data_IF_812252527152
#
_entry.id   IF_812252527152
#
_cell.length_a   1.000
_cell.length_b   1.000
_cell.length_c   1.000
_cell.angle_alpha   90.00
_cell.angle_beta   90.00
_cell.angle_gamma   90.00
#
_symmetry.space_group_name_H-M   'P 1'
#
loop_
_entity.id
_entity.type
_entity.pdbx_description
1 polymer ?
#
# COMPACT_ATOMS: atom_id res chain seq x y z
N UNK A 1 -14.30 -6.29 -2.33
CA UNK A 1 -13.62 -6.35 -3.53
C UNK A 1 -12.66 -6.89 -3.17
N UNK A 2 -11.62 -8.12 -4.00
CA UNK A 2 -10.82 -9.28 -3.77
C UNK A 2 -11.25 -10.12 -2.61
N UNK A 3 -11.41 -11.61 -2.81
CA UNK A 3 -11.77 -12.43 -2.21
C UNK A 3 -11.35 -13.56 -1.79
N UNK A 4 -9.74 -13.11 -1.32
CA UNK A 4 -8.72 -13.92 -1.03
C UNK A 4 -9.03 -14.27 0.59
N UNK A 5 -8.01 -14.83 1.14
CA UNK A 5 -8.12 -15.37 2.80
C UNK A 5 -8.26 -14.22 3.56
N UNK A 6 -7.84 -13.14 3.36
CA UNK A 6 -7.97 -11.97 4.51
C UNK A 6 -9.58 -11.40 3.87
N UNK A 7 -10.22 -11.00 2.55
CA UNK A 7 -11.68 -11.40 2.19
C UNK A 7 -12.03 -11.72 3.26
N UNK A 8 -12.22 -13.29 3.32
CA UNK A 8 -12.71 -14.01 4.25
C UNK A 8 -12.50 -14.06 5.26
N UNK A 9 -11.61 -13.50 6.13
CA UNK A 9 -11.60 -12.88 7.19
C UNK A 9 -12.42 -11.84 7.67
N UNK A 10 -12.54 -11.20 7.08
CA UNK A 10 -13.27 -9.80 6.92
C UNK A 10 -14.80 -10.34 6.33
N UNK A 11 -14.93 -11.05 5.72
CA UNK A 11 -16.44 -11.96 5.66
C UNK A 11 -17.15 -12.46 6.76
N UNK A 12 -16.30 -12.69 7.19
CA UNK A 12 -16.44 -13.77 8.68
C UNK A 12 -16.70 -12.45 10.28
N UNK A 13 -16.03 -11.65 9.73
CA UNK A 13 -15.94 -10.38 10.85
C UNK A 13 -16.95 -9.84 10.91
N UNK A 14 -17.74 -9.23 9.35
CA UNK A 14 -18.72 -8.49 8.94
C UNK A 14 -20.11 -9.54 9.59
N UNK A 15 -19.95 -10.31 8.97
CA UNK A 15 -21.12 -11.81 9.47
C UNK A 15 -21.49 -11.49 10.86
N UNK A 16 -20.40 -11.38 11.71
CA UNK A 16 -20.94 -11.36 13.18
C UNK A 16 -21.51 -10.23 13.86
N UNK A 17 -21.42 -9.23 12.67
CA UNK A 17 -21.64 -7.71 13.23
C UNK A 17 -23.18 -7.55 12.28
N UNK A 18 -23.76 -8.96 12.32
CA UNK A 18 -25.30 -8.85 11.16
C UNK A 18 -25.15 -8.17 9.75
N UNK A 19 -24.27 -8.20 9.22
CA UNK A 19 -23.78 -7.40 8.23
C UNK A 19 -24.32 -8.51 6.71
N UNK A 20 -24.93 -8.16 5.64
CA UNK A 20 -24.86 -8.87 4.69
C UNK A 20 -23.84 -8.80 3.56
N UNK A 21 -23.11 -9.41 3.60
CA UNK A 21 -21.58 -9.60 2.37
C UNK A 21 -21.95 -10.56 1.23
N UNK A 22 -21.39 -9.41 0.36
CA UNK A 22 -20.79 -10.08 -1.04
C UNK A 22 -19.82 -10.05 -1.60
N UNK A 23 -19.08 -11.36 -1.79
CA UNK A 23 -17.65 -11.33 -2.54
C UNK A 23 -17.64 -11.25 -3.55
N UNK A 24 -16.63 -10.25 -4.18
CA UNK A 24 -16.08 -10.52 -5.62
C UNK A 24 -15.26 -10.50 -5.78
N UNK A 25 -14.44 -11.11 -6.47
CA UNK A 25 -13.06 -11.75 -7.38
C UNK A 25 -13.02 -11.74 -8.85
N UNK A 26 -12.04 -12.18 -9.30
CA UNK A 26 -12.05 -12.16 -10.54
C UNK A 26 -11.91 -14.19 -11.40
N UNK A 27 -11.83 -14.62 -10.01
CA UNK A 27 -12.25 -16.13 -10.39
C UNK A 27 -13.25 -16.82 -9.15
N UNK A 28 -13.67 -18.27 -9.94
CA UNK A 28 -14.68 -18.79 -8.74
C UNK A 28 -14.03 -19.32 -7.66
N UNK A 29 -14.97 -19.85 -6.88
CA UNK A 29 -14.45 -20.36 -5.56
C UNK A 29 -13.26 -20.01 -4.87
N UNK A 30 -13.36 -18.77 -5.15
CA UNK A 30 -12.24 -17.40 -4.14
C UNK A 30 -12.66 -17.89 -2.23
N UNK A 31 -11.60 -17.84 -1.07
CA UNK A 31 -12.02 -18.00 -0.27
C UNK A 31 -12.52 -17.62 0.35
N UNK A 32 -12.64 -16.09 0.07
CA UNK A 32 -14.16 -15.57 0.96
C UNK A 32 -15.53 -15.97 0.33
N UNK A 33 -16.02 -15.92 -0.93
CA UNK A 33 -17.28 -16.67 -1.73
C UNK A 33 -17.56 -17.87 -1.14
N UNK A 34 -16.89 -18.79 -0.40
CA UNK A 34 -16.77 -19.95 0.46
C UNK A 34 -17.62 -19.61 2.13
N UNK A 35 -17.47 -18.40 2.01
CA UNK A 35 -18.31 -17.67 3.51
C UNK A 35 -19.48 -16.84 3.25
N UNK A 36 -19.37 -16.26 2.63
CA UNK A 36 -19.87 -15.06 1.92
C UNK A 36 -21.61 -15.39 1.53
N UNK A 37 -22.79 -14.18 1.74
CA UNK A 37 -24.44 -14.77 1.68
C UNK A 37 -24.48 -14.79 0.28
N UNK A 38 -23.38 -14.16 -0.57
CA UNK A 38 -23.46 -14.23 -2.18
C UNK A 38 -22.48 -13.87 -2.68
N UNK A 39 -22.18 -13.57 -3.88
CA UNK A 39 -20.77 -13.62 -4.61
C UNK A 39 -21.36 -13.64 -6.10
N UNK A 40 -19.95 -12.17 -6.64
CA UNK A 40 -20.17 -12.02 -8.08
C UNK A 40 -18.47 -12.23 -8.26
N UNK A 41 -18.23 -12.94 -9.61
CA UNK A 41 -17.00 -13.40 -10.43
C UNK A 41 -16.78 -12.39 -11.38
N UNK A 42 -16.18 -11.57 -11.69
CA UNK A 42 -15.84 -10.31 -12.77
C UNK A 42 -14.01 -10.05 -13.29
N UNK A 43 -13.84 -9.36 -14.02
CA UNK A 43 -12.84 -8.69 -14.29
C UNK A 43 -12.78 -7.31 -13.24
N UNK A 44 -12.60 -7.21 -12.37
CA UNK A 44 -12.81 -6.04 -11.27
C UNK A 44 -11.54 -4.56 -12.30
N UNK A 45 -11.18 -4.79 -13.28
CA UNK A 45 -10.19 -4.17 -13.46
C UNK A 45 -11.18 -3.32 -15.07
N UNK A 46 -12.37 -4.07 -15.35
CA UNK A 46 -13.62 -3.33 -16.15
C UNK A 46 -14.45 -2.84 -15.21
N UNK A 47 -14.35 -1.20 -15.58
CA UNK A 47 -15.14 -0.62 -15.37
C UNK A 47 -16.45 -0.52 -15.43
N UNK A 48 -17.30 -1.16 -16.33
CA UNK A 48 -18.37 -2.02 -16.29
C UNK A 48 -19.18 -2.76 -15.91
N UNK A 49 -18.09 -3.63 -15.57
CA UNK A 49 -18.28 -4.54 -14.90
C UNK A 49 -18.52 -4.36 -13.87
N UNK A 50 -17.77 -3.48 -13.02
CA UNK A 50 -18.09 -3.13 -11.24
C UNK A 50 -19.25 -2.15 -11.56
N UNK A 51 -19.91 -1.31 -12.15
CA UNK A 51 -20.76 -0.55 -12.61
C UNK A 51 -21.89 -1.50 -12.52
N UNK A 52 -22.29 -2.46 -13.30
CA UNK A 52 -23.01 -3.45 -13.67
C UNK A 52 -23.46 -4.40 -12.02
N UNK A 53 -22.48 -4.70 -10.98
CA UNK A 53 -22.68 -5.02 -9.84
C UNK A 53 -22.83 -4.47 -8.97
N UNK A 54 -22.79 -2.82 -8.65
CA UNK A 54 -22.58 -2.27 -8.02
C UNK A 54 -24.44 -1.87 -8.48
N UNK A 55 -24.86 -1.77 -9.61
CA UNK A 55 -25.94 -1.22 -9.30
C UNK A 55 -26.99 -1.96 -9.07
N UNK A 56 -26.71 -3.59 -9.49
CA UNK A 56 -27.06 -4.91 -9.26
C UNK A 56 -27.47 -5.26 -7.57
N UNK A 57 -26.45 -4.92 -6.98
CA UNK A 57 -26.78 -4.87 -5.14
C UNK A 57 -27.24 -3.82 -4.67
N UNK A 58 -26.30 -2.66 -5.18
CA UNK A 58 -26.90 -1.40 -4.50
C UNK A 58 -26.40 -1.40 -3.00
N UNK A 59 -24.92 -1.58 -2.70
CA UNK A 59 -24.17 -2.06 -1.61
C UNK A 59 -24.04 -0.60 -0.66
N UNK A 60 -24.30 -0.15 0.78
CA UNK A 60 -24.23 0.83 1.41
C UNK A 60 -22.80 0.57 1.80
N UNK A 61 -21.94 -0.38 1.48
CA UNK A 61 -20.64 -0.19 1.75
C UNK A 61 -19.94 -0.78 0.61
N UNK A 62 -18.31 -0.49 0.19
CA UNK A 62 -17.43 -1.41 -1.11
C UNK A 62 -16.12 -1.02 0.34
N UNK A 63 -15.49 -2.33 0.51
CA UNK A 63 -14.31 -2.46 0.98
C UNK A 63 -13.04 -3.40 -0.08
N UNK A 64 -12.43 -2.93 -0.68
CA UNK A 64 -11.41 -2.96 -1.56
C UNK A 64 -10.35 -3.69 -0.72
N UNK A 65 -9.66 -4.89 -1.31
CA UNK A 65 -8.81 -5.76 -0.15
C UNK A 65 -7.31 -5.80 -1.55
N UNK A 66 -8.12 -5.90 -2.88
CA UNK A 66 -6.35 -6.00 -3.43
C UNK A 66 -6.28 -5.04 -4.41
N UNK A 67 -5.29 -5.24 -5.40
CA UNK A 67 -4.94 -3.77 -5.87
C UNK A 67 -5.62 -3.72 -7.64
N UNK A 68 -5.85 -5.20 -8.04
CA UNK A 68 -6.30 -5.63 -8.98
C UNK A 68 -8.28 -5.12 -9.28
N UNK A 69 -7.46 -3.28 -8.75
CA UNK A 69 -9.75 -2.89 -9.20
C UNK A 69 -9.64 -1.70 -10.02
N UNK A 70 -10.83 -1.10 -10.64
CA UNK A 70 -10.48 -0.01 -11.09
C UNK A 70 -11.13 1.19 -10.50
N UNK A 71 -10.16 1.53 -9.09
CA UNK A 71 -10.48 2.03 -8.42
C UNK A 71 -11.10 3.66 -8.34
N UNK A 72 -10.49 4.42 -9.76
CA UNK A 72 -11.12 5.36 -10.14
C UNK A 72 -12.58 5.75 -9.80
N UNK A 73 -13.44 4.57 -10.51
CA UNK A 73 -15.18 4.66 -10.18
C UNK A 73 -15.16 5.05 -9.11
N UNK A 74 -14.60 4.33 -8.00
CA UNK A 74 -15.22 5.04 -6.22
C UNK A 74 -15.46 6.10 -5.86
N UNK A 75 -14.73 7.31 -6.91
CA UNK A 75 -15.14 8.39 -6.14
C UNK A 75 -16.40 8.40 -6.85
N UNK A 76 -16.75 8.03 -8.07
CA UNK A 76 -18.72 8.48 -8.30
C UNK A 76 -19.30 7.58 -7.93
N UNK A 77 -19.11 6.21 -7.02
CA UNK A 77 -20.11 6.05 -6.02
C UNK A 77 -20.35 6.02 -4.79
N UNK A 78 -18.77 7.17 -4.28
CA UNK A 78 -19.12 8.32 -3.34
C UNK A 78 -19.90 9.15 -3.51
N UNK A 79 -19.71 9.82 -4.69
CA UNK A 79 -21.15 10.98 -5.60
C UNK A 79 -22.35 10.37 -4.94
N UNK A 80 -22.77 8.96 -5.14
CA UNK A 80 -23.86 8.10 -5.04
C UNK A 80 -23.92 7.78 -3.64
N UNK A 81 -23.71 8.12 -2.73
CA UNK A 81 -23.81 8.10 -1.39
C UNK A 81 -23.63 6.41 -1.03
N UNK A 82 -22.45 5.71 -1.80
CA UNK A 82 -21.99 4.80 -1.42
C UNK A 82 -20.61 5.29 -0.69
N UNK A 83 -20.62 4.25 0.51
CA UNK A 83 -19.48 4.64 1.42
C UNK A 83 -18.42 3.69 0.62
N UNK A 84 -17.14 3.87 0.61
CA UNK A 84 -15.88 3.80 0.52
C UNK A 84 -14.98 3.38 1.39
N UNK A 85 -14.46 2.23 2.04
CA UNK A 85 -13.59 2.23 3.39
C UNK A 85 -12.50 1.19 2.78
N UNK A 86 -11.23 2.28 2.71
CA UNK A 86 -10.68 3.26 3.08
C UNK A 86 -11.32 4.33 1.96
N UNK A 87 -11.34 5.83 2.48
CA UNK A 87 -12.04 6.18 1.26
C UNK A 87 -11.48 5.99 -0.66
N UNK A 88 -12.33 6.57 -1.16
CA UNK A 88 -12.19 6.45 -2.69
C UNK A 88 -10.38 7.46 -3.10
N UNK A 89 -9.97 8.36 -2.18
CA UNK A 89 -8.80 8.89 -2.07
C UNK A 89 -7.63 8.08 -1.23
N UNK A 90 -8.08 7.77 -0.85
CA UNK A 90 -7.12 6.47 0.17
C UNK A 90 -6.65 5.59 -0.86
N UNK A 91 -7.72 4.84 -1.47
CA UNK A 91 -7.25 3.42 -2.12
C UNK A 91 -6.70 4.27 -3.17
N UNK A 92 -6.81 4.89 -3.67
CA UNK A 92 -6.34 5.45 -5.42
C UNK A 92 -4.52 5.81 -4.55
N UNK A 93 -4.52 6.30 -4.05
CA UNK A 93 -2.96 6.67 -3.24
C UNK A 93 -2.37 5.75 -2.43
N UNK A 94 -3.16 5.07 -2.50
CA UNK A 94 -2.09 3.51 -1.74
C UNK A 94 -1.83 2.61 -2.55
N UNK A 95 -2.71 2.36 -4.15
CA UNK A 95 -2.35 1.97 -5.21
C UNK A 95 -0.81 2.39 -5.74
N UNK A 96 -0.87 3.62 -5.61
CA UNK A 96 -0.05 4.29 -6.13
C UNK A 96 1.36 4.84 -5.89
N UNK A 97 2.45 3.76 -5.52
CA UNK A 97 3.59 4.48 -4.86
C UNK A 97 4.02 5.69 -4.95
N UNK A 98 3.76 6.16 -6.48
CA UNK A 98 4.38 7.61 -6.73
C UNK A 98 3.56 8.60 -5.75
N UNK A 99 2.31 8.86 -5.96
CA UNK A 99 1.05 9.86 -5.34
C UNK A 99 1.77 9.64 -3.79
N UNK A 100 1.71 8.45 -2.85
CA UNK A 100 1.83 8.34 -1.58
C UNK A 100 3.10 8.59 -1.51
N UNK A 101 4.44 8.48 -2.05
CA UNK A 101 5.52 8.75 -1.84
C UNK A 101 5.72 10.43 -1.73
N UNK A 102 4.81 11.00 -2.99
CA UNK A 102 5.31 12.64 -3.27
C UNK A 102 3.60 13.26 -2.16
N UNK A 103 2.97 12.63 -1.50
CA UNK A 103 2.03 12.73 -0.57
C UNK A 103 3.06 13.18 0.61
N UNK A 104 3.70 12.17 1.21
CA UNK A 104 4.49 11.66 2.79
C UNK A 104 5.94 13.45 2.43
N UNK A 105 6.38 13.09 1.39
CA UNK A 105 7.50 13.75 1.27
C UNK A 105 7.20 15.28 0.98
N UNK A 106 6.24 15.64 -0.28
CA UNK A 106 6.45 16.74 -0.53
C UNK A 106 5.61 17.69 -0.21
N UNK A 107 4.07 17.26 0.43
CA UNK A 107 2.93 17.76 0.74
C UNK A 107 3.17 18.34 2.42
N UNK A 108 3.49 16.70 2.82
CA UNK A 108 3.29 16.82 4.54
C UNK A 108 4.86 16.54 5.27
N UNK A 109 5.78 17.13 4.37
CA UNK A 109 7.32 17.51 4.84
C UNK A 109 7.51 16.05 5.67
N UNK A 110 7.24 14.81 5.30
CA UNK A 110 7.93 13.63 6.43
C UNK A 110 8.73 13.63 6.05
N UNK A 111 9.34 12.73 7.00
CA UNK A 111 11.14 12.16 6.47
C UNK A 111 11.10 10.97 6.03
N UNK A 112 11.56 11.12 4.77
CA UNK A 112 10.93 9.72 3.81
C UNK A 112 12.39 9.78 3.12
N UNK A 113 13.47 8.17 2.88
CA UNK A 113 14.40 8.09 2.09
C UNK A 113 14.48 9.40 0.41
N UNK A 114 15.73 9.85 0.50
CA UNK A 114 15.73 10.58 -0.56
C UNK A 114 15.22 9.93 -2.10
N UNK A 115 14.46 10.34 -2.83
CA UNK A 115 14.27 9.46 -4.11
C UNK A 115 14.70 10.52 -5.53
N UNK A 116 14.40 9.80 -6.54
CA UNK A 116 13.92 10.06 -8.04
C UNK A 116 13.52 9.04 -8.85
N UNK A 117 12.50 9.83 -9.86
CA UNK A 117 12.31 8.96 -10.76
C UNK A 117 12.59 8.46 -11.41
N UNK A 118 12.43 7.41 -12.72
CA UNK A 118 12.95 7.52 -13.99
C UNK A 118 11.70 6.68 -14.75
N UNK A 119 11.44 6.97 -16.27
CA UNK A 119 11.14 6.16 -17.30
C UNK A 119 11.95 5.93 -18.41
N UNK A 120 13.41 6.30 -18.65
CA UNK A 120 14.32 5.69 -19.49
C UNK A 120 15.37 5.33 -18.40
N UNK A 121 16.48 4.39 -19.15
CA UNK A 121 17.82 4.13 -18.93
C UNK A 121 18.65 5.39 -18.60
N UNK A 122 18.48 6.66 -19.56
CA UNK A 122 19.32 7.28 -19.36
C UNK A 122 18.56 8.01 -18.07
N UNK A 123 17.47 8.31 -17.90
CA UNK A 123 17.03 9.00 -16.52
C UNK A 123 17.55 8.48 -15.20
N UNK A 124 17.30 6.61 -15.20
CA UNK A 124 17.86 5.79 -14.28
C UNK A 124 19.09 6.28 -13.81
N UNK A 125 19.84 6.26 -14.72
CA UNK A 125 21.35 6.52 -14.85
C UNK A 125 21.36 7.74 -13.56
N UNK A 126 20.99 9.15 -14.35
CA UNK A 126 20.81 10.50 -13.63
C UNK A 126 20.37 10.00 -12.44
N UNK A 127 19.25 9.36 -12.38
CA UNK A 127 18.75 9.41 -10.67
C UNK A 127 19.86 8.57 -9.93
N UNK A 128 20.74 7.67 -10.11
CA UNK A 128 21.35 6.62 -9.29
C UNK A 128 22.70 7.67 -8.80
N UNK A 129 23.10 8.07 -10.13
CA UNK A 129 24.17 9.54 -9.61
C UNK A 129 23.59 10.65 -8.62
N UNK A 130 22.41 11.28 -8.51
CA UNK A 130 21.94 11.75 -7.81
C UNK A 130 21.83 11.44 -6.02
N UNK A 131 20.87 10.43 -6.58
CA UNK A 131 20.89 9.79 -5.27
C UNK A 131 22.07 9.03 -4.49
N UNK A 132 23.52 8.69 -5.47
CA UNK A 132 24.71 7.50 -4.84
C UNK A 132 24.12 6.33 -4.79
N UNK A 133 25.33 5.85 -4.49
CA UNK A 133 25.00 4.14 -4.39
C UNK A 133 25.53 4.01 -2.66
N UNK A 134 25.17 2.98 -2.11
CA UNK A 134 24.68 2.14 -2.32
C UNK A 134 22.71 2.41 -2.66
N UNK A 135 21.82 2.06 -3.66
CA UNK A 135 20.25 2.71 -3.71
C UNK A 135 19.62 1.75 -3.97
N UNK A 136 18.31 2.32 -4.03
CA UNK A 136 17.12 0.53 -3.91
C UNK A 136 16.78 1.54 -5.31
N UNK A 137 16.29 0.27 -6.17
CA UNK A 137 15.44 0.32 -7.52
C UNK A 137 14.21 -0.67 -7.03
N UNK A 138 12.93 0.17 -7.43
CA UNK A 138 11.28 -0.35 -7.46
C UNK A 138 10.92 0.36 -8.42
N UNK A 139 9.89 -1.13 -9.02
CA UNK A 139 8.94 -0.45 -9.95
C UNK A 139 7.99 0.65 -9.00
N UNK A 140 7.23 1.65 -9.99
CA UNK A 140 6.00 2.24 -9.05
C UNK A 140 5.04 1.44 -8.98
N UNK A 141 4.61 0.29 -9.93
CA UNK A 141 3.42 -0.38 -9.73
C UNK A 141 4.15 -1.92 -9.75
N UNK A 142 4.11 -2.70 -8.59
CA UNK A 142 4.56 -4.27 -8.38
C UNK A 142 4.02 -4.67 -7.14
N UNK A 143 3.85 -5.70 -6.50
CA UNK A 143 3.50 -6.26 -5.26
C UNK A 143 4.53 -7.40 -4.99
N UNK A 144 5.13 -7.72 -4.06
CA UNK A 144 5.95 -8.61 -2.86
C UNK A 144 7.57 -8.58 -3.71
N UNK A 145 7.67 -7.33 -3.81
CA UNK A 145 9.51 -7.25 -3.88
C UNK A 145 9.70 -7.69 -5.43
N UNK A 146 8.85 -7.82 -6.29
CA UNK A 146 9.09 -8.15 -7.78
C UNK A 146 9.63 -6.77 -8.41
N UNK A 147 10.79 -6.71 -9.32
CA UNK A 147 11.55 -6.04 -9.73
C UNK A 147 12.11 -5.36 -8.47
N UNK A 148 12.52 -5.13 -7.40
CA UNK A 148 13.17 -4.11 -6.73
C UNK A 148 14.32 -5.05 -6.63
N UNK A 149 15.03 -4.11 -6.26
CA UNK A 149 16.58 -4.57 -6.38
C UNK A 149 18.06 -3.35 -5.79
N UNK A 150 18.86 -4.15 -4.95
CA UNK A 150 20.08 -3.01 -4.37
C UNK A 150 21.12 -2.97 -5.44
N UNK A 151 21.12 -1.46 -5.84
CA UNK A 151 22.14 -1.01 -6.69
C UNK A 151 23.71 -0.93 -5.57
N UNK A 152 24.89 -1.70 -5.94
CA UNK A 152 25.86 -1.21 -4.90
C UNK A 152 27.25 -1.04 -5.61
N UNK A 153 26.87 -0.87 -7.03
CA UNK A 153 27.95 -0.58 -7.84
C UNK A 153 27.44 -0.16 -9.42
N UNK A 154 28.10 0.40 -10.17
CA UNK A 154 27.62 1.41 -11.47
C UNK A 154 27.53 0.66 -12.53
N UNK A 155 28.29 -1.38 -12.18
CA UNK A 155 28.00 -2.60 -13.29
C UNK A 155 26.77 -3.47 -12.98
N UNK A 156 25.87 -2.78 -11.60
CA UNK A 156 24.59 -3.27 -11.85
C UNK A 156 23.59 -2.26 -12.71
N UNK A 157 23.71 -1.30 -12.74
CA UNK A 157 22.05 -0.35 -12.99
C UNK A 157 21.89 -0.83 -13.89
N UNK A 158 22.51 -1.42 -15.29
CA UNK A 158 21.40 -2.32 -16.55
C UNK A 158 21.00 -3.27 -16.17
N UNK A 159 21.45 -4.28 -15.46
CA UNK A 159 20.86 -5.31 -14.68
C UNK A 159 19.35 -4.47 -13.74
N UNK A 160 20.04 -3.69 -12.85
CA UNK A 160 18.51 -3.44 -11.80
C UNK A 160 17.54 -2.93 -12.79
N UNK A 161 17.60 -2.15 -14.14
CA UNK A 161 17.05 -1.44 -14.54
C UNK A 161 16.27 -2.77 -15.75
N UNK A 162 16.53 -3.28 -16.02
CA UNK A 162 15.90 -4.84 -16.97
C UNK A 162 15.05 -5.44 -15.74
N UNK A 163 15.14 -5.81 -14.67
CA UNK A 163 14.66 -6.54 -13.99
C UNK A 163 13.57 -5.78 -13.61
N UNK A 164 13.69 -4.08 -12.74
CA UNK A 164 12.75 -3.23 -12.43
C UNK A 164 11.75 -3.21 -13.54
N UNK A 165 11.84 -2.98 -14.50
CA UNK A 165 11.11 -3.10 -15.90
C UNK A 165 10.33 -4.29 -16.41
N UNK A 166 10.94 -5.34 -16.21
CA UNK A 166 10.28 -6.81 -15.87
C UNK A 166 9.22 -7.02 -15.18
N UNK A 167 9.89 -6.55 -13.84
CA UNK A 167 8.63 -6.69 -12.95
C UNK A 167 7.33 -5.41 -12.70
N UNK A 168 7.77 -4.62 -13.46
CA UNK A 168 5.95 -4.01 -13.53
C UNK A 168 5.63 -4.21 -14.05
N UNK A 169 4.45 -4.13 -13.39
CA UNK A 169 2.93 -4.16 -13.60
C UNK A 169 1.97 -2.69 -14.51
N UNK A 170 0.76 -3.00 -15.57
CA UNK A 170 0.68 -2.55 -16.17
C UNK A 170 1.65 -1.19 -17.70
N UNK A 171 1.11 -0.35 -17.95
CA UNK A 171 1.41 0.25 -19.00
C UNK A 171 2.54 1.43 -19.00
N UNK A 172 2.64 1.53 -17.82
CA UNK A 172 3.65 2.18 -17.01
C UNK A 172 4.99 1.71 -16.41
N UNK A 173 5.59 1.89 -17.58
CA UNK A 173 7.05 1.67 -16.87
C UNK A 173 7.98 2.77 -16.06
N UNK A 174 7.58 2.98 -15.14
CA UNK A 174 8.17 3.82 -14.26
C UNK A 174 8.78 3.34 -12.85
N UNK A 175 9.87 3.68 -13.16
CA UNK A 175 10.81 3.27 -11.57
C UNK A 175 10.97 4.47 -10.45
N UNK A 176 10.70 3.83 -9.25
CA UNK A 176 12.02 5.27 -8.01
C UNK A 176 13.24 4.38 -8.31
N UNK A 177 13.54 5.46 -7.66
CA UNK A 177 15.15 4.70 -7.36
C UNK A 177 15.40 5.58 -5.84
N UNK A 178 15.62 4.95 -4.81
CA UNK A 178 15.78 5.72 -3.56
C UNK A 178 16.83 5.29 -2.55
N UNK A 179 17.74 6.27 -1.87
CA UNK A 179 18.61 6.00 -1.09
C UNK A 179 18.37 4.88 -0.39
N UNK A 180 19.65 4.36 0.17
CA UNK A 180 19.85 2.81 1.12
C UNK A 180 19.73 3.45 2.22
N UNK A 181 18.39 3.22 3.13
CA UNK A 181 18.59 3.70 4.52
C UNK A 181 19.34 2.60 5.08
N UNK A 182 20.37 2.35 6.06
CA UNK A 182 21.32 1.91 6.82
C UNK A 182 20.36 1.67 8.28
N UNK A 183 19.70 1.18 8.48
CA UNK A 183 18.64 1.21 9.92
C UNK A 183 18.67 0.02 10.44
N UNK A 184 18.51 0.31 11.65
CA UNK A 184 18.52 -0.69 12.60
C UNK A 184 17.48 -1.74 13.06
N UNK A 185 16.40 -1.30 12.48
CA UNK A 185 15.37 -1.89 12.16
C UNK A 185 14.08 -1.98 11.73
N UNK A 186 13.04 -2.35 11.23
CA UNK A 186 11.86 -1.68 10.55
C UNK A 186 10.72 -2.07 11.21
N UNK A 187 9.64 -1.34 11.41
CA UNK A 187 8.50 -2.11 11.92
C UNK A 187 6.93 -1.32 10.77
N UNK A 188 5.64 -2.01 10.95
CA UNK A 188 4.87 -2.08 10.75
C UNK A 188 3.81 -1.37 12.05
N UNK A 189 3.78 -0.03 12.32
CA UNK A 189 1.99 0.56 12.69
C UNK A 189 0.90 0.02 12.28
N UNK A 190 0.48 -0.58 12.64
CA UNK A 190 -1.13 -1.03 12.78
C UNK A 190 -2.17 0.68 12.82
N UNK A 191 -2.40 1.31 12.66
CA UNK A 191 -3.00 2.42 12.25
C UNK A 191 -5.06 2.54 11.95
N UNK A 192 -5.40 2.94 13.20
CA UNK A 192 -6.89 2.79 13.04
C UNK A 192 -7.02 4.41 12.70
N UNK A 193 -7.81 5.25 12.03
CA UNK A 193 -9.00 6.03 11.61
C UNK A 193 -10.31 6.03 11.88
N UNK A 194 -10.78 6.81 12.48
CA UNK A 194 -11.91 6.73 13.13
C UNK A 194 -12.85 7.83 12.12
N UNK A 195 -14.57 7.51 12.30
CA UNK A 195 -15.20 8.44 11.46
C UNK A 195 -15.34 10.04 12.18
N UNK A 196 -14.65 10.22 13.51
CA UNK A 196 -14.79 11.36 14.48
C UNK A 196 -13.47 11.97 14.31
N UNK A 197 -12.84 11.59 13.41
CA UNK A 197 -11.00 12.01 13.02
C UNK A 197 -10.23 11.42 14.25
N UNK A 198 -10.40 10.89 15.16
CA UNK A 198 -9.70 10.28 16.12
C UNK A 198 -8.44 9.04 15.30
N UNK A 199 -7.02 8.89 15.93
CA UNK A 199 -6.55 7.78 15.38
C UNK A 199 -6.34 6.99 16.51
N UNK A 200 -6.25 5.51 16.36
CA UNK A 200 -5.76 4.41 17.21
C UNK A 200 -4.56 4.06 16.59
N UNK A 201 -3.85 3.30 18.01
CA UNK A 201 -2.63 2.43 16.94
C UNK A 201 -2.21 1.39 17.95
N UNK A 202 -1.85 0.22 17.17
CA UNK A 202 -1.84 -1.02 17.82
C UNK A 202 -0.48 -0.60 18.27
N UNK A 203 0.23 -2.00 19.26
CA UNK A 203 1.56 -1.97 19.71
C UNK A 203 2.01 -2.00 18.22
N UNK A 204 3.86 -1.42 17.98
CA UNK A 204 4.48 -1.60 16.71
C UNK A 204 4.57 -3.11 16.76
N UNK A 205 4.68 -3.84 15.19
CA UNK A 205 5.04 -4.75 14.70
C UNK A 205 6.76 -4.55 14.19
N UNK A 206 7.87 -5.92 14.84
CA UNK A 206 8.84 -5.71 14.14
C UNK A 206 8.84 -6.80 13.31
N UNK A 207 9.39 -6.17 11.98
CA UNK A 207 9.50 -7.63 10.79
C UNK A 207 11.07 -7.10 10.29
N UNK A 208 11.16 -8.33 9.37
CA UNK A 208 12.25 -9.10 8.98
C UNK A 208 12.10 -9.16 7.32
N UNK A 209 12.62 -8.66 6.63
CA UNK A 209 12.66 -9.05 4.90
C UNK A 209 13.93 -9.54 4.22
N UNK A 210 13.84 -10.47 3.68
CA UNK A 210 14.84 -10.82 2.67
C UNK A 210 14.66 -10.42 1.17
N UNK A 211 15.44 -9.54 0.11
CA UNK A 211 15.18 -9.28 -0.93
C UNK A 211 13.91 -8.84 -1.56
N UNK A 212 13.30 -8.40 -0.34
CA UNK A 212 12.01 -7.69 -0.15
C UNK A 212 10.94 -8.49 0.09
N UNK A 213 11.22 -10.06 -0.15
CA UNK A 213 10.02 -10.84 0.52
C UNK A 213 9.98 -11.29 2.55
N UNK A 214 8.80 -10.97 2.92
CA UNK A 214 8.97 -11.19 4.47
C UNK A 214 8.90 -12.31 4.53
N UNK A 215 9.68 -12.38 5.73
CA UNK A 215 10.21 -13.54 6.48
C UNK A 215 9.80 -13.76 8.19
N UNK A 216 9.61 -13.02 8.79
CA UNK A 216 9.37 -12.95 10.03
C UNK A 216 8.52 -11.67 10.71
N UNK A 217 8.00 -11.87 11.55
CA UNK A 217 7.33 -10.18 12.81
C UNK A 217 7.13 -10.98 13.69
N UNK A 218 7.21 -10.32 14.97
CA UNK A 218 7.43 -10.28 16.36
C UNK A 218 6.86 -9.28 16.93
N UNK A 219 5.86 -9.26 17.97
CA UNK A 219 5.40 -8.24 18.60
C UNK A 219 5.23 -8.89 20.55
N UNK A 220 5.90 -7.84 21.35
CA UNK A 220 6.33 -6.86 21.01
C UNK A 220 7.75 -6.81 20.36
N UNK A 221 7.52 -5.36 20.16
CA UNK A 221 9.60 -5.05 19.42
C UNK A 221 9.51 -3.96 21.01
N UNK A 222 10.83 -4.17 21.23
CA UNK A 222 11.79 -2.98 21.87
C UNK A 222 11.98 -2.26 21.20
N UNK A 223 11.78 -0.54 21.47
CA UNK A 223 11.80 -0.18 20.77
C UNK A 223 11.63 1.74 21.85
N UNK A 224 12.83 2.49 21.33
CA UNK A 224 12.62 3.68 21.90
C UNK A 224 11.42 4.50 21.73
N UNK A 225 10.99 4.96 23.11
CA UNK A 225 9.73 5.71 22.75
C UNK A 225 9.36 7.32 22.35
N UNK A 226 10.74 7.65 22.26
CA UNK A 226 10.78 8.76 21.80
C UNK A 226 10.15 8.27 19.64
N UNK A 227 11.44 7.22 19.35
CA UNK A 227 10.89 6.87 17.94
C UNK A 227 9.65 6.26 17.71
N UNK A 228 8.96 5.40 18.66
CA UNK A 228 7.45 5.35 18.47
C UNK A 228 6.34 6.29 18.52
N UNK A 229 7.11 7.69 19.24
CA UNK A 229 6.19 8.72 19.20
C UNK A 229 6.10 9.45 17.92
N UNK A 230 7.63 9.72 17.41
CA UNK A 230 7.46 9.88 16.39
C UNK A 230 6.85 9.27 14.87
N UNK A 231 6.86 7.68 14.93
CA UNK A 231 5.77 6.99 14.02
C UNK A 231 4.68 7.30 14.25
N UNK A 232 3.98 7.47 15.32
CA UNK A 232 2.64 7.62 15.83
C UNK A 232 1.96 8.86 15.20
N UNK A 233 2.86 10.23 15.55
CA UNK A 233 2.91 11.43 15.01
C UNK A 233 2.66 11.49 13.25
N UNK A 234 3.68 10.64 12.40
CA UNK A 234 3.57 10.48 11.07
C UNK A 234 2.61 9.96 10.69
N UNK A 235 2.58 8.72 10.83
CA UNK A 235 1.35 8.03 10.79
C UNK A 235 -0.12 8.83 11.30
N UNK A 236 -0.27 9.39 11.99
CA UNK A 236 -1.55 10.36 12.21
C UNK A 236 -1.26 11.42 11.14
N UNK A 237 -0.36 12.37 10.25
CA UNK A 237 -0.19 12.93 9.51
C UNK A 237 -0.61 12.21 8.31
N UNK A 238 -0.48 11.27 8.19
CA UNK A 238 -0.76 10.97 6.76
C UNK A 238 -1.89 10.38 6.35
N UNK A 239 -2.44 9.29 7.38
CA UNK A 239 -3.76 8.81 7.80
C UNK A 239 -4.77 9.88 7.40
N UNK A 240 -4.41 10.86 8.16
CA UNK A 240 -5.49 12.40 8.11
C UNK A 240 -5.37 13.05 6.60
N UNK A 241 -4.29 13.02 5.98
CA UNK A 241 -4.43 13.51 4.72
C UNK A 241 -5.07 12.64 3.37
N UNK A 242 -5.00 11.73 3.90
CA UNK A 242 -6.28 10.55 2.99
C UNK A 242 -7.47 10.79 3.31
N UNK A 243 -7.65 11.14 4.47
CA UNK A 243 -8.83 11.16 5.10
C UNK A 243 -10.03 9.73 4.98
N UNK A 244 -11.48 9.82 5.84
CA UNK A 244 -11.93 8.79 6.19
C UNK A 244 -11.46 7.81 7.12
N UNK A 245 -12.42 6.71 7.41
CA UNK A 245 -11.99 5.54 8.21
C UNK A 245 -11.38 4.86 7.22
N UNK A 246 -10.40 3.91 8.05
CA UNK A 246 -9.32 3.08 7.42
C UNK A 246 -8.83 2.27 9.03
N UNK A 247 -8.26 1.49 8.46
CA UNK A 247 -6.91 0.42 9.25
C UNK A 247 -5.81 0.30 7.76
N UNK A 248 -4.61 0.86 8.56
CA UNK A 248 -3.52 1.54 7.82
C UNK A 248 -2.77 0.22 8.49
N UNK A 249 -1.40 -0.27 7.57
CA UNK A 249 -0.01 -0.26 7.95
C UNK A 249 0.55 0.65 7.52
N UNK A 250 1.19 1.12 8.35
CA UNK A 250 2.19 2.42 8.02
C UNK A 250 3.55 1.88 8.49
N UNK A 251 4.86 1.52 7.47
CA UNK A 251 5.78 1.12 7.57
C UNK A 251 7.15 2.14 7.97
N UNK A 252 7.57 1.89 9.08
CA UNK A 252 8.91 2.96 9.00
C UNK A 252 10.46 2.09 9.29
N UNK A 253 11.81 2.54 8.75
CA UNK A 253 12.97 2.02 8.65
C UNK A 253 12.92 3.31 10.58
N UNK A 254 13.79 3.23 11.46
CA UNK A 254 14.92 3.19 12.22
C UNK A 254 16.04 3.25 12.22
N UNK A 255 16.57 4.06 11.74
CA UNK A 255 18.18 4.28 11.92
C UNK A 255 18.58 5.40 13.02
N UNK A 256 19.63 4.78 13.73
CA UNK A 256 19.92 5.74 15.18
C UNK A 256 18.88 6.26 15.69
N UNK A 257 18.75 7.58 15.46
CA UNK A 257 17.66 8.39 16.11
C UNK A 257 16.92 9.01 15.29
N UNK A 258 16.62 8.52 13.75
CA UNK A 258 16.32 8.93 12.80
C UNK A 258 15.03 7.89 12.66
N UNK A 259 13.49 8.18 12.28
CA UNK A 259 12.38 7.56 12.35
C UNK A 259 11.71 8.10 10.43
N UNK A 260 12.31 7.06 9.50
CA UNK A 260 11.41 7.87 8.04
C UNK A 260 10.51 6.94 7.81
N UNK A 261 9.82 7.58 7.22
CA UNK A 261 8.43 6.75 6.76
C UNK A 261 8.72 5.76 5.32
N UNK A 262 8.34 5.15 5.31
CA UNK A 262 8.75 3.92 4.11
C UNK A 262 7.36 3.50 3.19
N UNK A 263 6.38 3.00 3.84
CA UNK A 263 5.07 2.80 2.65
C UNK A 263 3.98 2.92 3.75
N UNK A 264 2.96 2.90 3.09
CA UNK A 264 1.67 3.16 3.58
C UNK A 264 0.48 2.18 2.72
N UNK A 265 0.04 0.81 3.29
CA UNK A 265 -0.96 0.17 2.64
C UNK A 265 -2.58 -0.09 3.52
#
# INVERSE_FOLDING_TARGET
LGSGELGKELVISMQRLGQYVIAVDNYENAPAMQVAHDFEVINMLNGDELDRIVFKHQPDFIVPEVESIRTEKFYDYEKKNITIIPSAKAVNYTMNRKAIRDLAAIELDLKTAKYQYATTLEEFKQAVDCIGLPCVVKPLMSSSGKGQSLVKNATDIKKSWDYAISGSRGDLKEIIVEEFIDFDYEITLLTLTQNDGNTLFCPPIGHRQERGDYQESWQPIDMKSIHLKLAQEMATVITAALGGSGIWGVEFFIAKNTVYFSELS
#
